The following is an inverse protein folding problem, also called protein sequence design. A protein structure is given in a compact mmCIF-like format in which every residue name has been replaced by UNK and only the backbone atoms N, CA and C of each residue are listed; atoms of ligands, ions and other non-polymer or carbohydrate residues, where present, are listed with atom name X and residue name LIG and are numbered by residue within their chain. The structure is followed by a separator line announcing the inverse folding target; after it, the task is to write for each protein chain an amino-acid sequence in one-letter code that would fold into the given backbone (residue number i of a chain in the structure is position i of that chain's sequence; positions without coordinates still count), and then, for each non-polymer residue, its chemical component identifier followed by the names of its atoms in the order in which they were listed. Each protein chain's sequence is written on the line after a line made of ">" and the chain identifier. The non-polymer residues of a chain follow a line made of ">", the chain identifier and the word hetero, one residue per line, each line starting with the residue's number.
data_IF_840123246182
#
_entry.id   IF_840123246182
#
_cell.length_a   1.000
_cell.length_b   1.000
_cell.length_c   1.000
_cell.angle_alpha   90.00
_cell.angle_beta   90.00
_cell.angle_gamma   90.00
#
_symmetry.space_group_name_H-M   'P 1'
#
loop_
_entity.id
_entity.type
_entity.pdbx_description
1 polymer ?
#
# COMPACT_ATOMS: atom_id res chain seq x y z
N UNK A 1 3.16 -37.96 -24.19
CA UNK A 1 3.40 -36.70 -23.45
C UNK A 1 2.69 -35.59 -23.99
N UNK A 2 1.97 -35.05 -23.56
CA UNK A 2 0.64 -34.22 -24.23
C UNK A 2 -0.53 -33.95 -22.88
N UNK A 3 -0.81 -32.60 -22.89
CA UNK A 3 -2.05 -31.92 -21.77
C UNK A 3 -1.52 -31.29 -20.53
N UNK A 4 -0.97 -30.21 -20.31
CA UNK A 4 -1.22 -29.70 -19.00
C UNK A 4 -1.05 -27.81 -19.33
N UNK A 5 -1.84 -27.39 -19.81
CA UNK A 5 -1.92 -25.73 -20.44
C UNK A 5 -2.89 -25.21 -20.97
N UNK A 6 -4.45 -25.92 -20.69
CA UNK A 6 -5.75 -25.29 -21.50
C UNK A 6 -6.80 -24.97 -20.52
N UNK A 7 -6.39 -25.36 -19.32
CA UNK A 7 -8.04 -24.84 -18.35
C UNK A 7 -7.97 -23.63 -17.49
N UNK A 8 -6.32 -23.17 -17.54
CA UNK A 8 -6.49 -21.78 -16.52
C UNK A 8 -6.83 -20.33 -17.88
N UNK A 9 -7.02 -20.31 -18.90
CA UNK A 9 -7.08 -19.47 -19.38
C UNK A 9 -8.67 -18.92 -20.11
N UNK A 10 -9.32 -20.50 -19.90
CA UNK A 10 -10.64 -20.52 -20.48
C UNK A 10 -11.69 -19.80 -19.48
N UNK A 11 -11.34 -19.45 -18.40
CA UNK A 11 -11.89 -18.17 -17.15
C UNK A 11 -11.64 -17.10 -17.49
N UNK A 12 -10.65 -16.77 -18.11
CA UNK A 12 -10.49 -15.25 -18.34
C UNK A 12 -10.89 -14.73 -19.71
N UNK A 13 -11.41 -15.31 -20.64
CA UNK A 13 -11.70 -15.08 -21.79
C UNK A 13 -13.21 -15.48 -22.17
N UNK A 14 -14.21 -15.03 -21.37
CA UNK A 14 -15.43 -15.03 -21.18
C UNK A 14 -16.49 -13.70 -21.34
N UNK A 15 -15.61 -12.58 -21.32
CA UNK A 15 -16.39 -11.33 -21.44
C UNK A 15 -15.86 -10.62 -22.55
N UNK A 16 -15.67 -11.45 -23.54
CA UNK A 16 -15.91 -10.83 -25.01
C UNK A 16 -16.18 -12.14 -26.23
N UNK A 17 -17.63 -11.38 -26.59
CA UNK A 17 -18.46 -12.04 -27.94
C UNK A 17 -19.59 -12.23 -26.91
N UNK A 18 -20.38 -12.07 -27.75
CA UNK A 18 -22.04 -12.02 -27.59
C UNK A 18 -22.75 -13.66 -27.59
N UNK A 19 -23.80 -13.91 -26.79
CA UNK A 19 -24.70 -14.60 -26.74
C UNK A 19 -24.99 -15.28 -25.29
N UNK A 20 -25.96 -15.31 -24.66
CA UNK A 20 -26.61 -15.08 -23.25
C UNK A 20 -26.48 -17.12 -22.92
N UNK A 21 -25.81 -17.28 -22.12
CA UNK A 21 -26.03 -18.73 -21.91
C UNK A 21 -25.89 -18.59 -20.28
N UNK A 22 -27.34 -18.94 -19.81
CA UNK A 22 -27.73 -19.24 -18.68
C UNK A 22 -26.77 -20.23 -17.91
N UNK A 23 -25.79 -19.87 -17.04
CA UNK A 23 -26.00 -21.19 -15.61
C UNK A 23 -25.19 -19.94 -14.39
N UNK A 24 -26.14 -20.35 -13.79
CA UNK A 24 -25.89 -19.96 -12.52
C UNK A 24 -24.48 -20.61 -11.73
N UNK A 25 -23.38 -19.51 -11.71
CA UNK A 25 -22.57 -20.30 -10.60
C UNK A 25 -22.86 -20.70 -9.36
N UNK A 26 -22.72 -21.57 -8.70
CA UNK A 26 -23.69 -22.26 -7.04
C UNK A 26 -22.15 -21.35 -6.41
N UNK A 27 -23.28 -21.02 -5.21
CA UNK A 27 -22.32 -20.39 -4.24
C UNK A 27 -21.33 -21.54 -3.87
N UNK A 28 -21.62 -22.76 -3.82
CA UNK A 28 -20.51 -23.80 -3.23
C UNK A 28 -19.09 -23.77 -4.45
N UNK A 29 -19.32 -23.44 -5.82
CA UNK A 29 -18.34 -23.28 -6.60
C UNK A 29 -17.51 -21.93 -7.19
N UNK A 30 -17.82 -20.73 -6.09
CA UNK A 30 -17.61 -19.76 -6.07
C UNK A 30 -16.75 -19.73 -4.60
N UNK A 31 -17.20 -20.46 -3.76
CA UNK A 31 -16.44 -20.72 -2.79
C UNK A 31 -15.58 -21.53 -2.80
N UNK A 32 -15.02 -22.54 -3.55
CA UNK A 32 -14.41 -23.57 -3.64
C UNK A 32 -13.28 -22.81 -4.82
N UNK A 33 -13.36 -21.74 -5.50
CA UNK A 33 -12.97 -21.08 -6.53
C UNK A 33 -12.32 -19.98 -5.58
N UNK A 34 -13.25 -19.63 -4.50
CA UNK A 34 -11.95 -18.47 -3.59
C UNK A 34 -10.93 -19.38 -2.74
N UNK A 35 -11.57 -20.82 -2.15
CA UNK A 35 -10.54 -21.66 -1.57
C UNK A 35 -9.35 -21.89 -2.28
N UNK A 36 -8.92 -22.08 -3.52
CA UNK A 36 -8.40 -22.46 -4.37
C UNK A 36 -7.35 -21.16 -4.55
N UNK A 37 -8.21 -20.05 -5.03
CA UNK A 37 -7.60 -18.94 -4.81
C UNK A 37 -6.99 -18.51 -3.70
N UNK A 38 -7.55 -18.93 -2.42
CA UNK A 38 -6.80 -18.53 -1.10
C UNK A 38 -5.62 -19.85 -0.77
N UNK A 39 -5.69 -21.05 -1.63
CA UNK A 39 -4.84 -21.50 -1.53
C UNK A 39 -3.35 -21.52 -2.35
N UNK A 40 -3.65 -20.64 -3.38
CA UNK A 40 -2.13 -20.08 -4.44
C UNK A 40 -2.06 -18.97 -3.90
N UNK A 41 -2.94 -18.16 -3.06
CA UNK A 41 -2.75 -16.69 -2.66
C UNK A 41 -1.32 -17.06 -1.02
N UNK A 42 -1.49 -18.44 -0.51
CA UNK A 42 -0.78 -18.93 0.39
C UNK A 42 0.44 -19.05 -0.12
N UNK A 43 0.51 -19.61 -1.37
CA UNK A 43 1.56 -20.35 -1.94
C UNK A 43 2.60 -19.34 -2.51
N UNK A 44 1.68 -17.92 -3.03
CA UNK A 44 2.22 -16.62 -3.48
C UNK A 44 2.72 -15.69 -2.14
N UNK A 45 1.87 -15.97 -1.31
CA UNK A 45 2.22 -14.91 0.24
C UNK A 45 3.66 -15.68 0.84
N UNK A 46 3.98 -16.87 0.27
CA UNK A 46 5.28 -17.37 0.25
C UNK A 46 6.45 -16.46 -0.25
N UNK A 47 6.23 -15.77 -0.96
CA UNK A 47 7.29 -14.72 -2.11
C UNK A 47 7.31 -13.11 -1.09
N UNK A 48 6.89 -13.07 0.30
CA UNK A 48 6.84 -11.74 0.92
C UNK A 48 9.05 -11.43 0.65
N UNK A 49 9.23 -11.22 -0.33
CA UNK A 49 10.74 -10.62 -0.80
C UNK A 49 10.38 -9.60 -1.21
N UNK A 50 11.28 -8.66 -0.61
CA UNK A 50 11.14 -6.73 -1.33
C UNK A 50 11.70 -7.57 -2.71
N UNK A 51 11.37 -7.03 -4.13
CA UNK A 51 12.09 -7.80 -5.00
C UNK A 51 12.70 -6.51 -6.07
N UNK A 52 14.08 -6.11 -6.36
CA UNK A 52 14.75 -4.92 -6.85
C UNK A 52 14.03 -3.47 -6.55
N UNK A 53 12.83 -2.97 -7.51
CA UNK A 53 12.36 -1.87 -6.88
C UNK A 53 11.54 -1.66 -5.57
N UNK A 54 10.68 -2.81 -5.37
CA UNK A 54 10.77 -2.65 -3.91
C UNK A 54 11.34 -2.68 -2.82
N UNK A 55 12.42 -3.15 -3.04
CA UNK A 55 13.23 -3.04 -1.68
C UNK A 55 13.99 -1.55 -1.67
N UNK A 56 14.16 -0.88 -2.98
CA UNK A 56 15.04 -0.05 -3.15
C UNK A 56 14.62 1.44 -2.48
N UNK A 57 12.50 1.41 -3.21
CA UNK A 57 11.43 2.33 -2.71
C UNK A 57 11.29 2.32 -0.96
N UNK A 58 11.74 1.49 -0.60
CA UNK A 58 11.51 1.17 1.16
C UNK A 58 12.96 1.70 1.66
N UNK A 59 14.48 1.42 0.95
CA UNK A 59 15.33 1.75 1.48
C UNK A 59 15.48 3.53 1.13
N UNK A 60 15.21 3.88 -0.09
CA UNK A 60 15.13 5.15 -0.27
C UNK A 60 14.29 6.15 0.32
N UNK A 61 13.01 5.43 0.72
CA UNK A 61 12.42 6.28 1.80
C UNK A 61 12.53 6.25 3.43
N UNK A 62 13.99 5.55 3.17
CA UNK A 62 14.82 5.46 5.16
C UNK A 62 13.34 4.56 5.79
N UNK A 63 12.15 3.77 4.84
CA UNK A 63 11.03 3.38 5.64
C UNK A 63 11.83 1.67 6.13
N UNK A 64 12.51 0.99 5.50
CA UNK A 64 13.42 0.33 5.59
C UNK A 64 13.97 -0.28 6.65
N UNK A 65 15.14 1.49 7.01
CA UNK A 65 16.12 1.22 7.41
C UNK A 65 17.34 0.64 7.50
N UNK A 66 17.42 0.38 6.05
CA UNK A 66 18.23 0.02 5.11
C UNK A 66 19.01 1.13 4.54
N UNK A 67 20.23 0.98 3.96
CA UNK A 67 21.66 2.41 3.37
C UNK A 67 20.84 2.19 1.68
N UNK A 68 19.87 3.25 1.27
CA UNK A 68 19.91 2.91 0.00
C UNK A 68 21.00 2.65 -0.94
N UNK A 69 21.06 1.73 -2.07
CA UNK A 69 22.01 1.41 -2.80
C UNK A 69 21.55 1.56 -4.06
N UNK A 70 20.51 1.40 -4.53
CA UNK A 70 20.27 1.84 -5.83
C UNK A 70 18.99 3.03 -6.04
N UNK A 71 19.21 3.74 -7.51
CA UNK A 71 18.62 4.82 -7.29
C UNK A 71 17.06 3.69 -8.26
N UNK A 72 15.73 4.52 -7.45
CA UNK A 72 14.54 4.36 -8.08
C UNK A 72 14.34 4.14 -9.32
N UNK A 73 13.74 3.53 -10.32
CA UNK A 73 13.30 4.01 -11.58
C UNK A 73 12.30 5.12 -11.95
N UNK A 74 12.53 5.93 -12.72
CA UNK A 74 11.77 7.28 -13.67
C UNK A 74 12.17 8.44 -12.16
N UNK A 75 12.89 8.04 -11.45
CA UNK A 75 12.88 9.65 -10.42
C UNK A 75 13.61 10.65 -11.09
N UNK A 76 13.28 11.71 -10.88
CA UNK A 76 13.76 12.98 -11.63
C UNK A 76 14.62 13.68 -10.33
N UNK A 77 15.29 14.69 -10.90
CA UNK A 77 15.89 15.77 -9.54
C UNK A 77 15.02 16.45 -8.79
N UNK A 78 13.48 16.14 -8.79
CA UNK A 78 12.87 17.30 -7.80
C UNK A 78 12.35 16.20 -7.25
N UNK A 79 12.37 14.94 -7.93
CA UNK A 79 11.62 13.43 -6.66
C UNK A 79 13.01 13.38 -5.75
N UNK A 80 13.78 13.28 -5.84
CA UNK A 80 14.88 13.50 -5.25
C UNK A 80 15.49 14.56 -4.21
N UNK A 81 14.75 15.96 -4.62
CA UNK A 81 15.06 16.42 -3.56
C UNK A 81 13.93 16.55 -2.81
N UNK A 82 12.97 15.78 -3.10
CA UNK A 82 11.83 15.66 -2.20
C UNK A 82 12.33 14.86 -0.81
N UNK A 83 12.53 13.48 -1.72
CA UNK A 83 12.79 12.74 -0.79
C UNK A 83 14.05 13.12 0.46
N UNK A 84 15.27 14.16 -0.39
CA UNK A 84 16.32 13.85 0.72
C UNK A 84 15.62 15.38 2.22
N UNK A 85 14.66 16.02 1.69
CA UNK A 85 13.73 16.55 2.25
C UNK A 85 13.66 15.82 3.87
N UNK A 86 13.17 14.75 3.27
CA UNK A 86 12.61 13.90 4.77
C UNK A 86 13.58 12.91 5.33
N UNK A 87 14.70 12.63 4.23
CA UNK A 87 15.77 11.40 4.26
C UNK A 87 17.25 11.76 3.83
N UNK A 88 17.88 12.90 5.08
CA UNK A 88 19.16 13.40 4.90
C UNK A 88 19.76 12.08 4.28
N UNK A 89 19.97 10.97 4.75
CA UNK A 89 20.79 10.00 4.50
C UNK A 89 21.17 9.67 2.50
N UNK A 90 20.03 9.99 1.97
CA UNK A 90 20.15 9.73 0.31
C UNK A 90 20.99 10.95 -0.34
N UNK A 91 20.88 12.07 0.55
CA UNK A 91 21.30 13.42 0.63
C UNK A 91 23.03 13.74 0.45
N UNK A 92 23.40 12.56 1.49
CA UNK A 92 24.55 12.14 2.04
C UNK A 92 25.25 11.08 0.75
N UNK A 93 24.22 10.26 0.48
CA UNK A 93 24.80 9.16 -0.33
C UNK A 93 25.22 9.50 -1.90
N UNK A 94 24.33 10.54 -2.09
CA UNK A 94 24.35 11.35 -3.68
C UNK A 94 25.65 12.18 -3.78
N UNK A 95 26.48 12.79 -2.49
CA UNK A 95 27.45 13.97 -3.09
C UNK A 95 28.74 12.94 -2.10
N UNK A 96 28.72 11.67 -2.15
CA UNK A 96 29.70 10.89 -1.62
C UNK A 96 29.96 10.13 -2.98
N UNK A 97 29.33 9.56 -3.79
CA UNK A 97 29.67 9.00 -5.16
C UNK A 97 28.06 9.15 -5.86
N UNK A 98 28.07 10.16 -7.26
CA UNK A 98 26.99 10.07 -8.16
C UNK A 98 26.85 8.82 -8.86
N UNK A 99 27.77 7.84 -9.13
CA UNK A 99 27.92 6.70 -9.34
C UNK A 99 27.65 5.35 -8.69
N UNK A 100 27.54 5.93 -7.29
CA UNK A 100 27.74 4.96 -6.46
C UNK A 100 26.28 4.12 -6.12
N UNK A 101 24.89 5.05 -6.78
CA UNK A 101 23.90 4.62 -7.01
C UNK A 101 23.20 4.05 -8.05
N UNK A 102 23.57 2.99 -8.37
CA UNK A 102 23.16 2.53 -9.95
C UNK A 102 21.68 2.81 -10.75
N UNK A 103 20.92 2.98 -11.54
CA UNK A 103 19.84 2.90 -11.52
C UNK A 103 19.31 1.72 -11.95
N UNK A 104 18.11 0.80 -11.11
CA UNK A 104 17.86 0.20 -11.06
C UNK A 104 17.46 -0.48 -12.49
N UNK A 105 17.30 -1.69 -13.81
CA UNK A 105 17.57 -2.17 -14.62
C UNK A 105 15.58 -2.12 -15.05
N UNK A 106 15.98 -1.07 -16.28
CA UNK A 106 14.81 -0.77 -16.54
C UNK A 106 13.72 -1.54 -16.76
N UNK A 107 12.51 -1.56 -16.29
CA UNK A 107 11.25 -2.77 -16.25
C UNK A 107 10.54 -2.32 -17.19
N UNK A 108 9.71 -3.27 -17.79
CA UNK A 108 8.61 -2.76 -18.99
C UNK A 108 7.90 -2.88 -18.61
N UNK A 109 7.38 -1.05 -18.15
CA UNK A 109 6.39 -0.65 -17.43
C UNK A 109 5.51 -0.64 -18.79
N UNK A 110 4.37 -1.75 -18.53
CA UNK A 110 3.13 -2.02 -19.16
C UNK A 110 2.70 -1.01 -20.11
N UNK A 111 1.38 -0.61 -20.82
CA UNK A 111 0.99 0.02 -21.18
C UNK A 111 -0.09 1.28 -20.41
N UNK A 112 -0.02 1.60 -18.98
CA UNK A 112 -0.48 2.30 -18.13
C UNK A 112 0.02 3.60 -18.09
N UNK A 113 1.24 4.16 -19.12
CA UNK A 113 1.54 5.10 -18.96
C UNK A 113 0.89 6.33 -19.74
N UNK A 114 0.10 5.71 -20.71
CA UNK A 114 -1.17 6.52 -21.60
C UNK A 114 -2.47 6.69 -20.74
N UNK A 115 -3.02 5.78 -20.11
CA UNK A 115 -3.82 5.60 -19.36
C UNK A 115 -3.78 6.50 -18.14
N UNK A 116 -2.66 6.60 -17.36
CA UNK A 116 -1.92 7.76 -16.52
C UNK A 116 -2.15 8.97 -16.87
N UNK A 117 -1.01 9.15 -18.36
CA UNK A 117 -1.36 10.33 -18.81
C UNK A 117 -2.65 11.16 -19.20
N UNK A 118 -3.41 10.24 -19.22
CA UNK A 118 -5.16 10.88 -19.73
C UNK A 118 -5.48 11.10 -18.06
N UNK A 119 -5.67 10.24 -17.05
CA UNK A 119 -5.90 10.48 -16.05
C UNK A 119 -5.45 11.72 -15.14
N UNK A 120 -3.78 11.72 -15.38
CA UNK A 120 -3.48 13.11 -14.59
C UNK A 120 -3.41 14.41 -15.18
N UNK A 121 -3.86 14.59 -16.57
CA UNK A 121 -4.60 15.37 -17.30
C UNK A 121 -6.04 15.64 -16.96
N UNK A 122 -6.52 14.86 -16.22
CA UNK A 122 -8.47 15.03 -16.03
C UNK A 122 -8.19 15.54 -14.64
N UNK A 123 -7.26 14.65 -13.41
CA UNK A 123 -7.54 15.32 -12.31
C UNK A 123 -6.61 16.32 -11.56
N UNK A 124 -5.45 17.05 -12.47
CA UNK A 124 -4.95 17.69 -12.35
C UNK A 124 -5.12 19.45 -11.61
N UNK A 125 -6.16 19.56 -12.26
CA UNK A 125 -7.09 20.75 -11.81
C UNK A 125 -7.90 20.56 -10.52
N UNK A 126 -8.18 19.21 -10.49
CA UNK A 126 -8.60 18.87 -9.21
C UNK A 126 -7.94 18.53 -7.59
N UNK A 127 -6.41 18.67 -7.94
CA UNK A 127 -5.50 18.39 -6.64
C UNK A 127 -5.34 19.47 -6.14
N UNK A 128 -5.08 19.76 -4.92
CA UNK A 128 -4.84 20.85 -4.41
C UNK A 128 -3.42 21.25 -4.38
N UNK A 129 -2.84 22.49 -5.00
CA UNK A 129 -1.63 22.69 -5.19
C UNK A 129 -0.78 23.25 -3.41
N UNK A 130 -0.41 21.74 -2.82
CA UNK A 130 0.30 22.21 -1.46
C UNK A 130 0.96 20.63 -0.73
N UNK A 131 2.04 20.34 -0.74
CA UNK A 131 2.51 19.31 0.04
C UNK A 131 1.78 19.17 1.34
N UNK A 132 0.84 17.92 2.11
CA UNK A 132 0.62 17.86 3.20
C UNK A 132 1.43 16.76 4.00
N UNK A 133 1.91 17.42 4.87
CA UNK A 133 3.08 16.83 5.85
C UNK A 133 3.09 16.94 7.03
N UNK A 134 2.13 17.32 7.80
CA UNK A 134 1.83 17.60 9.16
C UNK A 134 0.03 17.08 9.80
N UNK A 135 0.23 16.28 10.26
CA UNK A 135 -0.98 14.92 10.59
C UNK A 135 -1.85 15.95 11.96
N UNK A 136 -2.83 15.31 12.61
CA UNK A 136 -3.49 15.20 13.58
C UNK A 136 -4.30 14.60 13.34
N UNK A 137 -4.19 13.80 14.95
CA UNK A 137 -5.26 12.49 15.43
C UNK A 137 -6.55 13.64 16.03
N UNK A 138 -7.89 13.57 15.45
CA UNK A 138 -8.69 14.06 16.03
C UNK A 138 -10.01 12.80 16.29
N UNK A 139 -10.04 11.41 15.96
CA UNK A 139 -10.60 10.31 16.45
C UNK A 139 -10.65 10.39 18.40
N UNK A 140 -11.82 9.63 18.17
CA UNK A 140 -12.20 9.18 19.23
C UNK A 140 -11.00 8.57 20.26
N UNK A 141 -11.13 8.44 21.59
CA UNK A 141 -10.26 7.04 22.04
C UNK A 141 -11.16 5.93 22.33
N UNK A 142 -10.81 4.79 21.78
CA UNK A 142 -11.54 3.33 21.42
C UNK A 142 -10.37 2.51 22.10
N UNK A 143 -10.41 1.38 22.30
CA UNK A 143 -9.44 0.21 22.67
C UNK A 143 -8.78 -0.09 21.16
N UNK A 144 -9.38 0.17 19.81
CA UNK A 144 -8.54 -0.04 19.01
C UNK A 144 -8.69 1.30 17.51
N UNK A 145 -7.94 1.99 17.27
CA UNK A 145 -7.67 2.48 16.57
C UNK A 145 -7.15 2.24 14.90
N UNK A 146 -8.16 2.31 13.85
CA UNK A 146 -7.86 2.14 12.59
C UNK A 146 -7.44 3.76 11.58
N UNK A 147 -6.05 3.37 11.50
CA UNK A 147 -5.68 4.60 10.50
C UNK A 147 -5.55 3.98 9.04
N UNK A 148 -6.54 4.42 8.06
CA UNK A 148 -6.64 4.35 6.77
C UNK A 148 -5.64 5.22 6.05
N UNK A 149 -5.17 4.84 5.01
CA UNK A 149 -4.27 5.83 4.08
C UNK A 149 -5.23 5.10 2.30
N UNK A 150 -5.38 6.31 1.95
CA UNK A 150 -6.09 5.83 0.59
C UNK A 150 -5.16 5.76 -0.67
N UNK A 151 -5.60 5.43 -1.97
CA UNK A 151 -4.65 5.78 -3.16
C UNK A 151 -4.26 6.85 -3.82
N UNK A 152 -3.58 6.96 -5.14
CA UNK A 152 -2.99 7.95 -5.57
C UNK A 152 -4.36 8.51 -6.49
N UNK A 153 -4.62 9.63 -6.17
CA UNK A 153 -5.36 10.37 -6.86
C UNK A 153 -6.69 10.17 -5.65
N UNK A 154 -7.33 9.49 -5.29
CA UNK A 154 -8.26 9.23 -4.52
C UNK A 154 -9.50 10.08 -3.94
N UNK A 155 -10.34 10.26 -4.72
CA UNK A 155 -11.24 11.38 -4.04
C UNK A 155 -11.61 11.19 -2.26
N UNK A 156 -12.26 12.09 -1.59
CA UNK A 156 -13.07 12.23 -0.23
C UNK A 156 -11.91 11.56 0.52
N UNK A 157 -12.15 11.37 2.06
CA UNK A 157 -11.30 11.35 2.93
C UNK A 157 -10.76 10.06 2.80
N UNK A 158 -11.57 8.89 2.47
CA UNK A 158 -11.26 7.22 2.58
C UNK A 158 -10.75 6.67 1.37
N UNK A 159 -10.58 7.50 0.14
CA UNK A 159 -10.80 7.58 -1.04
C UNK A 159 -12.02 6.52 -1.56
N UNK A 160 -11.94 6.04 -3.11
CA UNK A 160 -13.32 5.55 -3.57
C UNK A 160 -13.46 3.89 -4.09
N UNK A 161 -12.02 3.38 -3.09
CA UNK A 161 -12.08 1.72 -3.59
C UNK A 161 -11.83 1.21 -2.45
N UNK A 162 -10.57 0.68 -1.95
CA UNK A 162 -10.40 0.03 -0.78
C UNK A 162 -11.05 0.34 0.50
N UNK A 163 -10.70 1.83 0.60
CA UNK A 163 -10.98 2.42 2.04
C UNK A 163 -12.77 2.41 2.73
N UNK A 164 -13.18 3.04 1.64
CA UNK A 164 -14.80 2.91 2.08
C UNK A 164 -15.46 1.49 2.20
N UNK A 165 -15.00 0.63 1.57
CA UNK A 165 -15.71 -1.08 2.23
C UNK A 165 -14.54 -1.34 3.57
N UNK A 166 -13.17 -0.71 3.74
CA UNK A 166 -12.25 -1.38 4.66
C UNK A 166 -12.87 -0.48 5.96
N UNK A 167 -13.45 0.24 6.09
CA UNK A 167 -13.55 1.34 6.84
C UNK A 167 -15.29 1.01 7.68
N UNK A 168 -16.00 0.20 7.24
CA UNK A 168 -17.34 -0.26 7.89
C UNK A 168 -16.93 -1.86 7.93
N UNK A 169 -18.11 -1.94 9.09
CA UNK A 169 -18.41 -3.45 10.07
C UNK A 169 -17.26 -3.78 11.17
N UNK A 170 -16.97 -2.22 11.33
CA UNK A 170 -16.22 -2.43 12.97
C UNK A 170 -17.18 -2.05 13.93
N UNK A 171 -17.21 -3.15 15.05
CA UNK A 171 -17.75 -2.55 16.25
C UNK A 171 -17.19 -1.51 17.32
N UNK A 172 -18.06 -0.88 18.18
CA UNK A 172 -17.70 0.16 19.31
C UNK A 172 -16.57 0.38 19.79
N UNK A 173 -15.94 -1.07 19.84
CA UNK A 173 -14.73 -0.86 20.55
C UNK A 173 -13.36 -0.60 19.66
N UNK A 174 -13.61 0.22 17.97
CA UNK A 174 -12.84 0.32 16.99
C UNK A 174 -13.14 2.08 16.70
N UNK A 175 -12.24 2.51 16.56
CA UNK A 175 -12.33 3.98 16.14
C UNK A 175 -11.59 3.78 14.21
N UNK A 176 -12.32 4.06 13.37
CA UNK A 176 -11.58 4.15 12.15
C UNK A 176 -11.36 5.30 11.24
N UNK A 177 -10.44 6.04 11.45
CA UNK A 177 -10.09 7.56 10.74
C UNK A 177 -8.91 7.59 9.31
N UNK A 178 -9.12 8.55 8.45
CA UNK A 178 -7.99 8.64 7.25
C UNK A 178 -6.76 9.45 8.22
N UNK A 179 -5.79 9.43 7.33
CA UNK A 179 -4.62 9.93 6.71
C UNK A 179 -5.20 11.12 5.74
N UNK A 180 -4.94 12.43 7.23
CA UNK A 180 -5.54 13.65 5.82
C UNK A 180 -4.45 14.41 4.86
N UNK A 181 -4.22 13.49 3.92
CA UNK A 181 -2.91 13.84 2.94
C UNK A 181 -3.48 13.92 1.77
N UNK A 182 -2.61 14.51 1.11
CA UNK A 182 -2.78 14.99 -0.58
C UNK A 182 -2.30 14.02 -0.71
N UNK A 183 -3.02 12.76 -1.93
CA UNK A 183 -2.42 11.64 -2.34
C UNK A 183 -1.94 11.78 -3.95
N UNK A 184 -0.97 13.12 -3.99
CA UNK A 184 -0.78 13.00 -5.46
C UNK A 184 0.55 12.39 -5.99
N UNK A 185 0.30 12.41 -7.72
CA UNK A 185 1.45 11.74 -8.05
C UNK A 185 2.64 11.58 -7.71
N UNK A 186 2.80 13.48 -7.67
CA UNK A 186 4.83 13.84 -7.23
C UNK A 186 4.89 13.04 -5.64
N UNK A 187 3.81 12.90 -4.73
CA UNK A 187 3.56 12.41 -3.70
C UNK A 187 4.35 10.57 -3.74
N UNK A 188 4.06 10.27 -4.89
CA UNK A 188 4.13 8.79 -5.57
C UNK A 188 5.84 8.49 -5.49
N UNK A 189 6.31 9.49 -6.54
CA UNK A 189 7.89 9.71 -7.01
C UNK A 189 8.44 10.15 -5.46
N UNK A 190 7.78 11.27 -4.74
CA UNK A 190 8.52 11.35 -3.25
C UNK A 190 8.17 9.91 -2.42
N UNK A 191 7.99 8.91 -2.95
CA UNK A 191 7.95 7.39 -2.46
C UNK A 191 7.32 8.00 -1.12
N UNK A 192 5.95 7.97 -1.18
CA UNK A 192 5.07 8.16 0.02
C UNK A 192 5.01 9.25 0.79
N UNK A 193 6.34 9.73 1.59
CA UNK A 193 7.04 10.33 2.24
C UNK A 193 6.12 11.64 2.75
N UNK A 194 5.65 12.86 2.15
CA UNK A 194 4.71 14.23 2.51
C UNK A 194 3.88 13.35 3.35
N UNK A 195 2.74 11.92 2.71
CA UNK A 195 1.91 11.49 3.46
C UNK A 195 2.09 10.94 4.68
N UNK A 196 3.43 10.26 4.58
CA UNK A 196 4.31 9.47 5.54
C UNK A 196 4.48 9.88 6.70
N UNK A 197 4.65 11.27 6.77
CA UNK A 197 4.78 12.09 7.67
C UNK A 197 3.46 12.72 8.64
N UNK A 198 2.69 12.99 7.75
CA UNK A 198 0.92 12.91 8.44
C UNK A 198 0.56 11.61 8.94
N UNK A 199 0.92 10.82 8.61
CA UNK A 199 0.56 9.38 9.55
C UNK A 199 1.34 8.90 10.71
N UNK A 200 2.57 9.57 10.26
CA UNK A 200 3.78 9.36 11.70
C UNK A 200 2.81 10.53 12.56
N UNK A 201 3.03 11.66 12.53
CA UNK A 201 2.24 12.51 13.58
C UNK A 201 0.88 11.89 13.61
N UNK A 202 -0.08 11.67 13.18
CA UNK A 202 -0.94 10.73 13.31
C UNK A 202 -1.09 9.48 14.66
N UNK A 203 -0.17 8.98 14.53
CA UNK A 203 0.60 7.63 14.86
C UNK A 203 1.07 8.34 16.58
N UNK A 204 1.76 9.18 16.26
CA UNK A 204 2.31 9.48 18.23
C UNK A 204 0.70 10.45 18.68
N UNK A 205 0.58 11.32 18.31
CA UNK A 205 -0.96 11.60 18.38
C UNK A 205 -1.61 10.76 18.76
N UNK A 206 -2.14 9.88 18.20
CA UNK A 206 -3.30 9.04 18.74
C UNK A 206 -2.69 8.07 20.39
N UNK A 207 -1.20 7.80 20.64
CA UNK A 207 -0.47 7.14 20.97
C UNK A 207 -0.41 8.33 22.64
N UNK A 208 -0.22 9.71 22.28
CA UNK A 208 -0.61 10.58 23.45
C UNK A 208 -2.09 10.40 24.03
N UNK A 209 -2.70 10.83 22.96
CA UNK A 209 -4.08 11.59 23.53
C UNK A 209 -4.99 9.86 23.69
N UNK A 210 -4.36 8.53 23.56
CA UNK A 210 -5.47 7.67 23.55
C UNK A 210 -4.16 6.39 24.11
N UNK A 211 -3.31 6.76 25.24
CA UNK A 211 -2.42 5.95 25.71
C UNK A 211 -2.65 4.30 26.07
N UNK A 212 -4.01 4.03 26.12
CA UNK A 212 -4.41 2.70 26.27
C UNK A 212 -5.02 2.08 24.79
N UNK A 213 -4.84 3.01 23.89
CA UNK A 213 -5.62 2.76 22.51
C UNK A 213 -4.18 1.62 21.78
N UNK A 214 -4.80 0.43 20.88
CA UNK A 214 -3.89 -0.42 19.81
C UNK A 214 -4.14 0.36 18.89
N UNK A 215 -3.01 0.73 18.27
CA UNK A 215 -3.32 1.28 16.70
C UNK A 215 -3.10 0.06 15.37
N UNK A 216 -3.37 0.74 14.41
CA UNK A 216 -3.82 -0.73 13.24
C UNK A 216 -3.27 0.46 12.07
N UNK A 217 -2.93 -0.20 11.08
CA UNK A 217 -3.02 1.16 10.04
C UNK A 217 -3.24 0.38 8.73
N UNK A 218 -3.39 0.61 7.75
CA UNK A 218 -4.11 -0.05 6.42
C UNK A 218 -3.59 0.86 5.74
N UNK A 219 -2.98 0.43 4.42
CA UNK A 219 -2.85 1.16 3.40
C UNK A 219 -3.29 0.78 1.99
N UNK A 220 -3.58 1.57 0.61
CA UNK A 220 -3.61 0.96 -1.00
C UNK A 220 -2.46 2.23 -1.56
N UNK A 221 -1.88 0.99 -2.19
CA UNK A 221 -1.59 1.86 -3.68
C UNK A 221 -0.71 2.92 -3.19
N UNK A 222 -0.07 3.98 -2.78
CA UNK A 222 0.15 4.78 -2.47
C UNK A 222 0.13 5.18 -0.92
N UNK A 223 -0.88 4.68 -0.31
CA UNK A 223 -1.45 4.59 1.04
C UNK A 223 -0.77 3.89 1.76
N UNK A 224 0.03 2.72 1.33
CA UNK A 224 0.65 1.76 1.63
C UNK A 224 1.81 2.21 2.06
N UNK A 225 2.84 2.88 1.14
CA UNK A 225 3.99 3.96 1.38
C UNK A 225 3.69 4.65 2.69
N UNK A 226 2.31 5.36 2.59
CA UNK A 226 2.18 6.50 3.76
C UNK A 226 2.41 5.89 5.16
N UNK A 227 1.43 4.53 5.03
CA UNK A 227 1.31 4.26 6.49
C UNK A 227 2.50 3.28 6.43
N UNK A 228 3.23 2.55 5.96
CA UNK A 228 4.67 2.26 6.51
C UNK A 228 5.49 3.61 6.56
N UNK A 229 5.85 4.02 5.82
CA UNK A 229 6.83 5.23 6.16
C UNK A 229 6.13 5.99 7.57
N UNK A 230 4.78 6.60 7.52
CA UNK A 230 4.43 6.42 8.67
C UNK A 230 4.62 6.16 10.07
N UNK A 231 4.73 4.57 10.00
CA UNK A 231 5.22 3.92 11.39
C UNK A 231 6.64 3.84 11.37
N UNK A 232 7.87 3.63 10.25
CA UNK A 232 8.95 3.56 10.34
C UNK A 232 9.28 5.06 11.24
N UNK A 233 9.13 5.95 10.88
CA UNK A 233 9.45 7.47 11.50
C UNK A 233 8.60 7.95 12.50
N UNK A 234 7.39 7.13 13.17
CA UNK A 234 6.89 7.39 14.71
C UNK A 234 8.18 6.87 15.72
N UNK A 235 7.91 7.80 16.73
CA UNK A 235 8.45 7.57 18.00
C UNK A 235 8.35 6.23 18.38
N UNK A 236 9.66 5.76 18.93
CA UNK A 236 9.48 4.60 19.54
C UNK A 236 8.60 4.23 20.55
N UNK A 237 7.95 4.59 21.49
CA UNK A 237 7.11 4.76 22.33
C UNK A 237 5.17 4.76 21.62
N UNK A 238 4.92 5.58 20.61
CA UNK A 238 4.14 5.28 19.52
C UNK A 238 4.19 4.37 18.47
N UNK A 239 5.35 4.14 18.53
CA UNK A 239 5.58 2.82 17.07
C UNK A 239 5.07 1.41 18.18
N UNK A 240 5.28 1.23 19.14
CA UNK A 240 5.05 0.01 20.28
C UNK A 240 3.39 -0.24 20.75
N UNK A 241 2.90 0.91 19.87
CA UNK A 241 1.49 1.00 20.51
C UNK A 241 1.05 0.41 19.19
N UNK A 242 1.81 0.48 17.95
CA UNK A 242 1.11 -0.27 16.73
C UNK A 242 0.95 -1.80 16.81
N UNK A 243 0.16 -2.45 16.30
CA UNK A 243 -0.12 -4.26 16.51
C UNK A 243 -0.57 -4.57 15.35
N UNK A 244 -0.60 -4.05 14.27
CA UNK A 244 -0.37 -4.34 12.99
C UNK A 244 -0.64 -3.32 12.06
N UNK A 245 0.21 -3.63 10.54
CA UNK A 245 -0.15 -3.12 9.07
C UNK A 245 -0.16 -4.21 8.56
N UNK A 246 -1.68 -3.41 7.39
CA UNK A 246 -2.02 -4.60 6.09
C UNK A 246 -2.16 -3.54 5.07
N UNK A 247 -1.80 -4.17 4.08
CA UNK A 247 -1.25 -3.50 3.16
C UNK A 247 -1.90 -4.10 1.59
N UNK A 248 -2.62 -3.40 0.65
CA UNK A 248 -2.86 -3.43 -0.70
C UNK A 248 -2.42 -2.57 -2.06
N UNK A 249 -2.19 -3.61 -2.61
CA UNK A 249 -0.95 -2.97 -3.68
C UNK A 249 0.32 -2.53 -3.44
N UNK A 250 1.19 -2.74 -2.34
CA UNK A 250 2.11 -2.08 -1.77
C UNK A 250 3.27 -2.14 -2.70
N UNK A 251 3.96 -1.09 -3.04
CA UNK A 251 4.78 -0.73 -3.33
C UNK A 251 6.29 -1.40 -2.76
N UNK A 252 5.87 -1.17 -1.15
CA UNK A 252 7.07 -1.44 -0.36
C UNK A 252 7.12 -3.41 0.11
N UNK A 253 6.35 -3.75 -1.23
CA UNK A 253 6.41 -5.36 -0.97
C UNK A 253 7.67 -6.65 -0.07
N UNK A 254 7.00 -6.65 0.86
CA UNK A 254 8.26 -7.58 1.06
C UNK A 254 9.21 -7.07 2.45
N UNK A 255 9.58 -5.56 2.12
CA UNK A 255 10.91 -4.85 2.79
C UNK A 255 9.85 -4.54 4.27
N UNK A 256 10.82 -4.90 5.28
CA UNK A 256 10.67 -4.53 6.71
C UNK A 256 10.27 -2.71 6.86
N UNK A 257 9.82 -2.86 8.18
CA UNK A 257 9.59 -1.56 8.81
C UNK A 257 10.88 -1.09 9.81
N UNK A 258 11.58 -0.07 9.51
CA UNK A 258 12.93 0.60 10.57
C UNK A 258 12.13 0.84 12.11
N UNK A 259 12.33 -0.09 12.74
CA UNK A 259 12.06 -0.42 14.28
C UNK A 259 11.04 -1.12 14.67
N UNK A 260 10.28 -1.47 13.28
CA UNK A 260 9.07 -2.24 13.60
C UNK A 260 8.98 -3.48 13.60
N UNK A 261 8.49 -4.04 15.10
CA UNK A 261 8.27 -5.64 15.06
C UNK A 261 7.41 -6.04 14.26
N UNK A 262 6.31 -5.68 15.23
CA UNK A 262 4.89 -6.09 14.43
C UNK A 262 4.66 -6.74 13.63
N UNK A 263 3.85 -7.53 13.21
CA UNK A 263 3.10 -8.31 11.81
C UNK A 263 2.72 -7.17 10.69
N UNK A 264 3.02 -7.61 9.78
CA UNK A 264 2.58 -7.17 8.28
C UNK A 264 1.67 -7.62 7.40
N UNK A 265 0.63 -7.24 6.95
CA UNK A 265 0.23 -8.49 6.11
C UNK A 265 -0.49 -7.41 4.68
N UNK A 266 0.67 -8.08 3.64
CA UNK A 266 0.06 -7.54 2.40
C UNK A 266 -0.05 -8.11 1.31
N UNK A 267 -1.86 -7.55 0.66
CA UNK A 267 -2.30 -8.33 0.16
C UNK A 267 -1.46 -7.44 -1.81
N UNK A 268 -0.71 -8.66 -2.38
CA UNK A 268 -0.51 -8.60 -3.74
C UNK A 268 -0.64 -9.32 -4.37
N UNK A 269 -1.60 -9.12 -5.26
CA UNK A 269 -1.05 -10.13 -6.76
C UNK A 269 -1.11 -9.93 -7.28
N UNK A 270 -0.59 -11.24 -8.10
CA UNK A 270 0.59 -11.46 -8.88
C UNK A 270 0.94 -10.61 -10.09
N UNK A 271 -0.16 -10.28 -10.62
CA UNK A 271 0.01 -9.60 -12.04
C UNK A 271 -0.46 -8.02 -11.83
N UNK A 272 0.11 -7.53 -10.22
CA UNK A 272 -0.41 -5.80 -9.98
C UNK A 272 1.15 -5.92 -9.91
N UNK A 273 1.53 -5.00 -10.70
CA UNK A 273 2.72 -4.19 -10.97
C UNK A 273 3.38 -3.36 -10.25
N UNK A 274 1.87 -2.49 -9.29
CA UNK A 274 2.95 -2.02 -8.31
C UNK A 274 3.24 -2.92 -7.02
N UNK A 275 2.92 -3.83 -6.74
CA UNK A 275 4.02 -5.20 -5.89
C UNK A 275 5.40 -4.93 -5.92
N UNK A 276 5.51 -4.86 -7.21
CA UNK A 276 7.65 -5.00 -7.38
C UNK A 276 7.72 -3.81 -7.50
N UNK A 277 7.26 -2.59 -7.20
CA UNK A 277 7.67 -1.38 -7.15
C UNK A 277 7.40 -0.41 -8.01
N UNK A 278 6.49 -1.05 -9.43
CA UNK A 278 6.44 -0.15 -10.37
C UNK A 278 4.99 0.40 -10.56
N UNK A 279 5.63 1.85 -11.38
CA UNK A 279 4.21 2.95 -10.98
C UNK A 279 3.32 1.86 -12.44
N UNK A 280 2.48 0.87 -12.25
CA UNK A 280 2.03 -0.05 -13.26
C UNK A 280 0.36 -0.52 -12.64
N UNK A 281 -0.51 0.65 -13.29
CA UNK A 281 -1.75 0.04 -13.02
C UNK A 281 -2.50 -1.33 -14.08
N UNK A 282 -2.37 -2.10 -13.59
CA UNK A 282 -3.31 -3.37 -14.11
C UNK A 282 -4.68 -3.71 -13.24
N UNK A 283 -5.24 -3.99 -13.98
CA UNK A 283 -6.81 -4.63 -13.96
C UNK A 283 -6.64 -5.37 -11.64
N UNK A 284 -5.18 -6.57 -11.70
CA UNK A 284 -4.65 -6.83 -10.88
C UNK A 284 -5.12 -5.68 -9.70
N UNK A 285 -4.11 -4.12 -9.73
CA UNK A 285 -4.38 -3.71 -8.60
C UNK A 285 -5.44 -2.47 -8.80
N UNK A 286 -6.48 -2.53 -9.67
CA UNK A 286 -7.39 -2.25 -9.09
C UNK A 286 -8.94 -2.72 -8.80
N UNK A 287 -8.51 -4.20 -7.98
CA UNK A 287 -9.91 -5.86 -8.25
C UNK A 287 -9.69 -5.45 -6.56
N UNK A 288 -8.82 -5.19 -5.45
CA UNK A 288 -8.92 -5.10 -4.07
C UNK A 288 -10.08 -5.07 -3.59
N UNK A 289 -11.13 -4.07 -3.82
CA UNK A 289 -12.41 -3.83 -3.16
C UNK A 289 -13.25 -4.88 -3.84
N UNK A 290 -13.11 -5.30 -4.63
CA UNK A 290 -13.93 -6.49 -5.23
C UNK A 290 -13.54 -8.13 -5.08
N UNK A 291 -12.97 -8.18 -4.26
CA UNK A 291 -11.84 -9.81 -4.20
C UNK A 291 -12.50 -9.85 -2.76
N UNK A 292 -12.14 -11.06 -2.06
CA UNK A 292 -11.84 -11.70 -0.36
C UNK A 292 -10.72 -10.77 0.28
N UNK A 293 -9.77 -10.01 -0.46
CA UNK A 293 -8.75 -9.29 0.20
C UNK A 293 -9.02 -8.40 1.12
N UNK A 294 -10.07 -7.56 1.02
CA UNK A 294 -10.96 -6.42 2.28
C UNK A 294 -11.58 -8.02 3.89
N UNK A 295 -12.08 -9.00 3.33
CA UNK A 295 -12.79 -9.89 4.36
C UNK A 295 -11.50 -10.28 4.75
N UNK A 296 -10.58 -10.71 4.41
CA UNK A 296 -9.44 -11.04 5.11
C UNK A 296 -8.42 -10.06 6.09
N UNK A 297 -7.96 -8.92 5.48
CA UNK A 297 -7.84 -7.91 6.14
C UNK A 297 -8.28 -7.56 7.40
N UNK A 298 -9.74 -7.37 7.33
CA UNK A 298 -10.56 -7.06 8.65
C UNK A 298 -10.33 -8.46 9.42
N UNK A 299 -10.27 -9.54 8.87
CA UNK A 299 -10.28 -10.77 10.07
C UNK A 299 -8.57 -10.68 10.41
N UNK A 300 -7.37 -10.65 9.88
CA UNK A 300 -6.31 -10.33 10.57
C UNK A 300 -6.27 -9.25 11.11
N UNK A 301 -6.82 -7.73 11.05
CA UNK A 301 -6.76 -6.68 12.25
C UNK A 301 -7.84 -7.60 13.25
N UNK A 302 -8.97 -8.00 13.25
CA UNK A 302 -9.43 -8.43 14.55
C UNK A 302 -8.69 -9.49 15.37
N UNK A 303 -8.33 -10.41 14.77
CA UNK A 303 -6.79 -11.50 15.24
C UNK A 303 -5.78 -10.85 16.26
N UNK A 304 -5.42 -9.92 15.23
CA UNK A 304 -3.86 -9.35 15.90
C UNK A 304 -4.92 -8.24 17.23
N UNK A 305 -5.71 -7.30 17.00
CA UNK A 305 -6.76 -7.05 18.11
C UNK A 305 -7.01 -7.87 19.49
N UNK A 306 -7.44 -9.06 19.11
CA UNK A 306 -7.45 -9.74 19.62
C UNK A 306 -6.39 -10.67 20.62
N UNK A 307 -5.22 -10.73 20.03
CA UNK A 307 -4.01 -10.78 20.93
C UNK A 307 -3.33 -10.14 21.61
N UNK A 308 -3.86 -8.98 21.50
CA UNK A 308 -3.54 -7.85 22.63
C UNK A 308 -4.01 -7.10 23.90
N UNK A 309 -5.04 -8.01 23.98
CA UNK A 309 -5.68 -8.34 25.22
C UNK A 309 -5.05 -9.39 26.34
#
# INVERSE_FOLDING_TARGET
>A
MKLNSIFAVAALAKLSLANPIENQISRAEAAQVAQTAHDIDLQVIAANECKAQSCVLADTSGSSGLTPKLRAEGANDDDIKCIVKYNPLVGELLKENSSAIQNVTKQDTGVSSQLFGWLNNIWKPLIPNGETDKGDYTGACTKNILIISKGTMEPTEYGVTVGPVLKTGWDKTWTVVPVKYDPSVPGDYCVGLPGGMVAKDMINKAATKCPQSWQFLAGYSQGAMVVRNGVAYAEPSAKARVKGVVTFGDPFQGAPIKGYTGPIKTFCKIDDGVCGGNFELSAAHLSYPFDISISEAKAELKKWAAATQ
#
